data_IF_539385241491
#
_entry.id   IF_539385241491
#
_cell.length_a   1.000
_cell.length_b   1.000
_cell.length_c   1.000
_cell.angle_alpha   90.00
_cell.angle_beta   90.00
_cell.angle_gamma   90.00
#
_symmetry.space_group_name_H-M   'P 1'
#
loop_
_entity.id
_entity.type
_entity.pdbx_description
1 polymer ?
#
# COMPACT_ATOMS: atom_id res chain seq x y z
N UNK A 1 0.55 16.17 -5.04
CA UNK A 1 1.20 14.97 -3.97
C UNK A 1 1.05 13.42 -4.90
N UNK A 2 1.84 13.02 -5.02
CA UNK A 2 1.95 11.33 -5.38
C UNK A 2 1.84 10.03 -4.58
N UNK A 3 1.86 8.74 -4.97
CA UNK A 3 1.18 7.95 -4.24
C UNK A 3 1.84 6.71 -4.99
N UNK A 4 2.35 5.39 -3.76
CA UNK A 4 3.04 4.94 -4.26
C UNK A 4 1.93 4.41 -3.82
N UNK A 5 1.55 2.46 -4.23
CA UNK A 5 0.50 1.52 -3.13
C UNK A 5 0.60 -0.17 -3.91
N UNK A 6 0.49 -0.59 -3.29
CA UNK A 6 -0.14 -1.87 -3.26
C UNK A 6 -1.44 -2.22 -2.80
N UNK A 7 -2.40 -3.09 -3.77
CA UNK A 7 -3.18 -3.31 -3.39
C UNK A 7 -3.96 -4.96 -3.14
N UNK A 8 -4.25 -5.12 -1.71
CA UNK A 8 -4.40 -6.58 -1.02
C UNK A 8 -5.78 -6.53 -0.77
N UNK A 9 -5.75 -7.98 -0.64
CA UNK A 9 -7.24 -8.53 -0.42
C UNK A 9 -7.46 -8.90 1.11
N UNK A 10 -8.42 -9.15 1.31
CA UNK A 10 -9.12 -9.04 3.25
C UNK A 10 -8.23 -10.06 3.67
N UNK A 11 -7.90 -11.13 3.25
CA UNK A 11 -6.60 -12.43 3.95
C UNK A 11 -5.28 -11.74 4.33
N UNK A 12 -4.94 -10.58 3.25
CA UNK A 12 -3.42 -10.05 3.43
C UNK A 12 -3.55 -9.13 4.62
N UNK A 13 -4.50 -8.25 4.68
CA UNK A 13 -4.13 -7.50 5.95
C UNK A 13 -4.08 -8.07 7.09
N UNK A 14 -4.29 -8.89 7.88
CA UNK A 14 -3.73 -9.50 8.84
C UNK A 14 -2.14 -9.12 9.12
N UNK A 15 -2.02 -9.11 10.51
CA UNK A 15 -0.62 -9.16 10.81
C UNK A 15 0.02 -11.45 11.09
N UNK A 16 1.53 -11.18 10.27
CA UNK A 16 1.67 -10.39 9.64
C UNK A 16 2.41 -10.72 8.41
N UNK A 17 0.61 -10.93 7.43
CA UNK A 17 0.75 -11.25 6.35
C UNK A 17 0.99 -9.24 5.78
N UNK A 18 0.13 -8.23 5.55
CA UNK A 18 0.44 -7.32 5.55
C UNK A 18 1.72 -6.43 5.11
N UNK A 19 2.87 -6.74 6.14
CA UNK A 19 4.05 -6.65 6.12
C UNK A 19 4.90 -6.84 4.20
N UNK A 20 3.88 -7.66 4.06
CA UNK A 20 4.50 -8.22 2.44
C UNK A 20 4.28 -7.17 1.30
N UNK A 21 3.15 -6.20 2.08
CA UNK A 21 2.50 -5.18 0.96
C UNK A 21 3.15 -3.65 1.26
N UNK A 22 3.43 -3.65 2.42
CA UNK A 22 4.67 -2.12 3.05
C UNK A 22 6.21 -2.72 1.89
N UNK A 23 6.73 -4.05 2.58
CA UNK A 23 8.03 -4.15 1.43
C UNK A 23 7.86 -3.81 0.05
N UNK A 24 6.83 -4.65 -0.75
CA UNK A 24 6.47 -4.56 -1.85
C UNK A 24 6.44 -2.57 -2.56
N UNK A 25 5.87 -1.69 -1.96
CA UNK A 25 5.16 -0.22 -2.07
C UNK A 25 7.00 0.27 -1.94
N UNK A 26 7.94 -0.45 -0.95
CA UNK A 26 9.15 0.31 -0.70
C UNK A 26 10.21 -0.20 -1.77
N UNK A 27 10.15 -1.38 -2.27
CA UNK A 27 10.85 -1.82 -3.23
C UNK A 27 10.30 -1.30 -4.72
N UNK A 28 9.37 -1.41 -4.68
CA UNK A 28 8.87 -0.78 -5.88
C UNK A 28 9.56 1.13 -6.46
N UNK A 29 9.46 2.08 -4.90
CA UNK A 29 9.93 2.81 -4.55
C UNK A 29 11.28 2.73 -4.87
N UNK A 30 12.10 2.09 -4.35
CA UNK A 30 13.56 2.27 -4.37
C UNK A 30 13.92 1.71 -6.05
N UNK A 31 13.24 0.50 -6.63
CA UNK A 31 13.88 0.76 -8.18
C UNK A 31 13.49 1.67 -8.97
N UNK A 32 12.73 2.67 -8.93
CA UNK A 32 11.80 3.97 -9.19
C UNK A 32 13.14 5.53 -9.17
N UNK A 33 13.74 5.48 -7.92
CA UNK A 33 14.52 6.36 -7.45
C UNK A 33 13.04 7.56 -6.57
N UNK A 34 12.27 7.13 -6.05
CA UNK A 34 11.60 7.43 -5.12
C UNK A 34 12.03 7.55 -4.01
N UNK A 35 11.69 8.57 -3.04
CA UNK A 35 11.36 8.97 -1.68
C UNK A 35 10.19 8.91 -0.62
N UNK A 36 9.87 9.24 0.40
CA UNK A 36 9.23 9.21 1.20
C UNK A 36 8.99 10.76 1.34
N UNK A 37 7.45 11.00 1.05
CA UNK A 37 6.99 12.56 0.85
C UNK A 37 6.16 12.59 2.47
N UNK A 38 5.87 11.57 3.27
CA UNK A 38 5.28 11.86 4.03
C UNK A 38 4.76 10.31 4.72
N UNK A 39 3.99 10.28 6.14
CA UNK A 39 3.86 8.59 6.54
C UNK A 39 3.20 7.79 5.01
N UNK A 40 3.45 6.65 5.59
CA UNK A 40 2.03 5.10 4.63
C UNK A 40 1.43 5.22 5.53
N UNK A 41 0.20 4.51 4.76
CA UNK A 41 -1.48 4.47 5.39
C UNK A 41 -1.93 3.34 4.95
N UNK A 42 -2.63 2.70 5.85
CA UNK A 42 -3.54 1.47 5.15
C UNK A 42 -5.22 2.57 4.91
N UNK A 43 -5.16 2.31 3.56
CA UNK A 43 -6.66 3.03 2.56
C UNK A 43 -7.61 1.63 2.53
N UNK A 44 -8.61 1.15 3.60
CA UNK A 44 -9.45 0.79 3.25
C UNK A 44 -10.54 1.38 2.46
N UNK A 45 -10.86 0.94 1.19
CA UNK A 45 -11.58 1.45 -0.05
C UNK A 45 -13.09 0.36 0.06
N UNK A 46 -13.60 -0.80 0.20
CA UNK A 46 -14.28 -1.76 0.29
C UNK A 46 -15.07 -1.77 1.77
N UNK A 47 -16.30 -2.14 1.85
CA UNK A 47 -17.21 -2.27 2.74
C UNK A 47 -16.71 -3.61 3.47
N UNK A 48 -15.63 -3.97 4.53
CA UNK A 48 -15.10 -4.55 5.30
C UNK A 48 -15.89 -5.93 5.78
N UNK A 49 -16.83 -5.57 5.98
CA UNK A 49 -18.04 -6.66 6.62
C UNK A 49 -18.85 -7.71 5.65
N UNK A 50 -18.68 -6.74 4.36
CA UNK A 50 -19.63 -7.78 3.18
C UNK A 50 -18.34 -7.93 2.87
N UNK A 51 -17.02 -7.83 2.45
CA UNK A 51 -16.12 -8.54 1.87
C UNK A 51 -15.52 -9.60 2.58
N UNK A 52 -15.41 -10.81 1.24
CA UNK A 52 -14.90 -12.14 1.75
C UNK A 52 -13.76 -12.22 1.39
N UNK A 53 -12.49 -13.35 2.27
CA UNK A 53 -11.24 -13.51 2.10
C UNK A 53 -10.60 -12.92 0.81
N UNK A 54 -10.94 -13.48 -0.32
CA UNK A 54 -10.41 -12.83 -1.37
C UNK A 54 -10.62 -11.41 -2.35
N UNK A 55 -11.58 -10.71 -1.49
CA UNK A 55 -11.72 -9.31 -2.15
C UNK A 55 -11.17 -8.46 -1.95
N UNK A 56 -10.47 -7.41 -2.60
CA UNK A 56 -9.81 -6.40 -2.54
C UNK A 56 -10.40 -5.47 -1.84
N UNK A 57 -9.79 -5.06 -0.71
CA UNK A 57 -10.10 -4.06 0.28
C UNK A 57 -9.41 -2.86 0.70
N UNK A 58 -8.18 -3.15 0.61
CA UNK A 58 -7.05 -2.22 1.11
C UNK A 58 -6.09 -2.17 0.25
N UNK A 59 -5.79 -0.74 0.09
CA UNK A 59 -4.36 -0.37 -0.55
C UNK A 59 -3.29 0.16 0.53
N UNK A 60 -2.22 -0.83 0.50
CA UNK A 60 -1.30 -0.02 1.69
C UNK A 60 -0.15 1.47 0.74
N UNK A 61 -0.10 2.60 1.15
CA UNK A 61 -0.03 3.69 0.39
C UNK A 61 1.05 4.49 0.54
N UNK A 62 1.79 5.17 0.41
CA UNK A 62 3.23 5.76 0.76
C UNK A 62 2.77 7.08 -0.48
N UNK A 63 2.90 8.38 0.39
CA UNK A 63 3.50 9.55 -0.31
C UNK A 63 4.71 9.40 -0.68
N UNK A 64 5.38 9.92 -1.99
CA UNK A 64 6.08 9.89 -2.74
C UNK A 64 6.19 11.20 -3.28
N UNK A 65 7.94 11.45 -3.48
CA UNK A 65 8.49 12.26 -4.54
C UNK A 65 9.61 11.89 -5.04
N UNK A 66 9.94 12.59 -6.37
CA UNK A 66 10.38 12.04 -7.46
C UNK A 66 11.93 12.81 -7.92
N UNK A 67 12.84 12.29 -8.55
CA UNK A 67 13.46 13.58 -8.94
C UNK A 67 13.79 14.80 -9.35
N UNK A 68 12.37 15.29 -9.78
CA UNK A 68 11.49 16.44 -10.23
C UNK A 68 10.49 16.96 -9.57
N UNK A 69 10.52 16.77 -8.47
CA UNK A 69 9.25 17.03 -7.17
C UNK A 69 9.50 17.99 -6.69
#
# INVERSE_FOLDING_TARGET
MRLARARIIKAQVAHPQILAAFEAVEEWMRERGLTYAGPCREVYFADWDAAGPQDPVCDVAFPVAGPAD
#
